data_IF_577713982145
#
_entry.id   IF_577713982145
#
_cell.length_a   1.000
_cell.length_b   1.000
_cell.length_c   1.000
_cell.angle_alpha   90.00
_cell.angle_beta   90.00
_cell.angle_gamma   90.00
#
_symmetry.space_group_name_H-M   'P 1'
#
loop_
_entity.id
_entity.type
_entity.pdbx_description
1 polymer ?
#
# COMPACT_ATOMS: atom_id res chain seq x y z
N UNK A 1 29.46 11.49 35.21
CA UNK A 1 29.51 10.87 33.79
C UNK A 1 30.72 11.61 33.30
N UNK A 2 31.87 11.11 32.73
CA UNK A 2 32.58 11.56 31.94
C UNK A 2 31.51 11.99 29.92
N UNK A 3 32.67 13.18 29.77
CA UNK A 3 31.42 13.29 28.21
C UNK A 3 31.59 12.51 27.56
N UNK A 4 30.67 12.24 26.94
CA UNK A 4 30.43 11.19 25.41
C UNK A 4 31.44 12.35 24.29
N UNK A 5 32.28 11.66 23.69
CA UNK A 5 33.06 12.66 22.59
C UNK A 5 32.06 12.70 21.39
N UNK A 6 30.86 11.85 21.12
CA UNK A 6 29.99 11.88 20.18
C UNK A 6 29.27 12.62 20.21
N UNK A 7 28.91 14.04 21.12
CA UNK A 7 27.73 14.97 21.57
C UNK A 7 28.23 16.20 20.65
N UNK A 8 29.06 16.39 20.23
CA UNK A 8 29.84 17.93 19.50
C UNK A 8 29.21 17.28 18.04
N UNK A 9 29.35 16.36 17.44
CA UNK A 9 28.97 16.02 16.45
C UNK A 9 27.67 16.70 15.70
N UNK A 10 26.44 16.42 16.40
CA UNK A 10 25.47 16.32 16.29
C UNK A 10 24.28 17.13 17.20
N UNK A 11 24.75 17.98 18.10
CA UNK A 11 23.65 19.03 18.94
C UNK A 11 22.86 18.23 20.06
N UNK A 12 22.54 17.07 20.03
CA UNK A 12 21.90 16.03 20.68
C UNK A 12 22.70 15.39 21.73
N UNK A 13 22.47 15.61 23.03
CA UNK A 13 23.12 14.72 23.89
C UNK A 13 21.68 13.58 24.88
N UNK A 14 21.94 12.58 25.08
CA UNK A 14 21.39 11.22 25.17
C UNK A 14 21.78 11.05 26.57
N UNK A 15 20.84 10.71 27.46
CA UNK A 15 21.39 10.56 29.18
C UNK A 15 20.32 9.81 29.47
N UNK A 16 20.74 8.47 30.09
CA UNK A 16 19.53 7.69 30.79
C UNK A 16 20.19 7.85 31.97
N UNK A 17 18.74 8.15 32.92
CA UNK A 17 18.65 8.62 34.40
C UNK A 17 18.04 6.99 34.97
N UNK A 18 18.52 6.25 36.17
CA UNK A 18 17.82 5.65 36.71
C UNK A 18 17.24 6.36 37.89
N UNK A 19 15.55 5.99 38.32
CA UNK A 19 14.63 6.78 39.18
C UNK A 19 14.49 5.72 40.41
N UNK A 20 14.11 6.02 41.60
CA UNK A 20 13.08 5.04 42.06
C UNK A 20 11.78 5.71 42.18
N UNK A 21 10.60 4.58 41.54
CA UNK A 21 9.22 4.90 41.59
C UNK A 21 8.37 5.08 42.60
N UNK A 22 7.98 6.08 43.33
CA UNK A 22 7.55 6.24 44.32
C UNK A 22 6.31 6.42 44.32
N UNK A 23 5.52 6.32 43.30
CA UNK A 23 3.64 6.28 42.99
C UNK A 23 3.29 4.48 43.52
N UNK A 24 3.96 3.49 43.72
CA UNK A 24 3.60 2.25 43.73
C UNK A 24 4.15 1.72 45.32
N UNK A 25 4.34 2.11 46.07
CA UNK A 25 4.30 2.23 47.44
C UNK A 25 2.86 2.05 48.52
N UNK A 26 2.54 0.73 48.48
CA UNK A 26 1.16 0.11 49.19
C UNK A 26 2.03 -0.45 50.43
N UNK A 27 1.60 -0.46 52.27
CA UNK A 27 2.13 -0.81 53.02
C UNK A 27 1.99 -2.00 53.21
N UNK A 28 3.10 -2.59 53.34
CA UNK A 28 3.84 -3.96 54.38
C UNK A 28 3.00 -5.34 53.60
N UNK A 29 3.63 -6.14 53.00
CA UNK A 29 4.49 -7.43 53.53
C UNK A 29 5.33 -7.14 52.02
N UNK A 30 5.99 -8.48 52.38
CA UNK A 30 7.60 -8.69 52.25
C UNK A 30 7.88 -9.38 50.85
N UNK A 31 8.70 -7.98 50.26
CA UNK A 31 9.65 -8.65 49.14
C UNK A 31 10.34 -7.51 48.91
N UNK A 32 12.31 -7.05 48.76
CA UNK A 32 12.98 -6.63 48.98
C UNK A 32 13.01 -6.37 47.73
N UNK A 33 12.40 -5.90 46.00
CA UNK A 33 12.99 -5.05 44.97
C UNK A 33 12.17 -3.97 44.89
N UNK A 34 12.83 -2.91 44.72
CA UNK A 34 12.31 -1.22 44.44
C UNK A 34 11.99 -1.36 43.32
N UNK A 35 11.01 -1.05 42.20
CA UNK A 35 11.52 -1.14 40.93
C UNK A 35 11.87 0.36 40.41
N UNK A 36 12.79 -0.01 39.67
CA UNK A 36 13.84 0.83 39.05
C UNK A 36 13.04 1.51 37.47
N UNK A 37 12.59 2.51 37.47
CA UNK A 37 12.64 3.33 36.24
C UNK A 37 13.64 3.20 35.72
N UNK A 38 13.24 3.97 33.87
CA UNK A 38 14.58 4.33 33.60
C UNK A 38 13.88 5.35 32.08
N UNK A 39 14.36 6.81 32.50
CA UNK A 39 14.36 7.89 31.79
C UNK A 39 14.82 8.18 31.05
N UNK A 40 14.83 8.06 29.74
CA UNK A 40 15.05 8.77 28.18
C UNK A 40 14.78 10.15 28.47
N UNK A 41 15.95 10.75 28.39
CA UNK A 41 15.84 12.50 28.38
C UNK A 41 17.13 13.07 26.84
N UNK A 42 15.68 13.10 26.40
CA UNK A 42 16.52 14.05 24.90
C UNK A 42 16.70 15.42 25.28
N UNK A 43 17.53 16.04 24.98
CA UNK A 43 17.72 17.49 24.82
C UNK A 43 18.07 18.03 23.43
N UNK A 44 17.12 19.11 23.22
CA UNK A 44 17.79 19.98 21.75
C UNK A 44 18.15 21.40 22.07
N UNK A 45 18.70 22.33 21.44
CA UNK A 45 19.41 23.20 21.17
C UNK A 45 17.86 24.36 21.17
N UNK A 46 17.39 25.79 21.48
CA UNK A 46 16.15 26.27 21.12
C UNK A 46 16.78 27.21 20.21
N UNK A 47 17.66 27.33 19.54
CA UNK A 47 18.76 28.35 18.44
C UNK A 47 19.97 28.33 18.68
N UNK A 48 20.40 28.87 17.22
CA UNK A 48 22.00 28.39 16.67
C UNK A 48 22.50 29.48 17.35
N UNK A 49 22.49 30.73 17.99
CA UNK A 49 23.35 31.76 17.91
C UNK A 49 23.22 32.41 19.66
N UNK A 50 22.53 32.10 20.45
CA UNK A 50 22.72 32.92 21.82
C UNK A 50 23.15 31.49 23.23
N UNK A 51 23.91 31.93 23.59
CA UNK A 51 24.94 31.88 25.08
C UNK A 51 24.10 30.41 25.76
N UNK A 52 24.89 29.61 25.58
CA UNK A 52 24.85 28.13 26.45
C UNK A 52 23.50 28.15 27.90
N UNK A 53 22.68 28.44 27.88
CA UNK A 53 21.91 28.30 29.02
C UNK A 53 20.33 28.05 28.75
N UNK A 54 19.71 27.45 27.53
CA UNK A 54 18.49 26.98 27.56
C UNK A 54 18.16 25.75 26.87
N UNK A 55 18.17 24.85 27.24
CA UNK A 55 17.66 23.26 27.15
C UNK A 55 16.51 23.09 27.24
N UNK A 56 15.64 22.45 26.04
CA UNK A 56 14.23 22.30 26.44
C UNK A 56 14.62 20.57 26.37
N UNK A 57 13.66 19.75 27.81
CA UNK A 57 14.15 18.35 27.77
C UNK A 57 13.05 17.54 27.60
N UNK A 58 12.73 17.08 26.77
CA UNK A 58 11.37 15.93 26.82
C UNK A 58 11.83 15.20 27.68
N UNK A 59 10.65 14.23 28.30
CA UNK A 59 10.95 13.37 28.95
C UNK A 59 10.61 12.05 28.80
N UNK A 60 10.68 10.94 28.46
CA UNK A 60 9.85 9.69 28.16
C UNK A 60 10.28 8.81 29.11
N UNK A 61 9.02 8.91 29.71
CA UNK A 61 9.20 7.15 30.70
C UNK A 61 8.81 6.01 29.99
N UNK A 62 10.18 5.17 30.20
CA UNK A 62 9.72 3.64 29.73
C UNK A 62 9.80 2.96 30.83
N UNK A 63 8.11 2.22 30.94
CA UNK A 63 8.12 0.97 31.67
C UNK A 63 7.83 -0.04 31.09
N UNK A 64 8.68 -1.09 31.52
CA UNK A 64 9.19 -2.59 30.99
C UNK A 64 8.30 -2.98 31.98
N UNK A 65 6.70 -3.82 31.43
CA UNK A 65 6.43 -4.81 31.99
C UNK A 65 6.60 -6.24 31.95
N UNK A 66 7.27 -6.40 32.55
CA UNK A 66 7.92 -8.12 32.61
C UNK A 66 7.57 -8.89 34.22
N UNK A 67 6.59 -9.37 33.74
CA UNK A 67 5.98 -10.30 34.98
C UNK A 67 4.52 -11.48 34.63
N UNK A 68 4.29 -12.06 34.32
CA UNK A 68 3.82 -13.62 34.95
C UNK A 68 2.67 -12.98 36.00
N UNK A 69 1.28 -13.81 35.75
CA UNK A 69 0.46 -13.96 36.66
C UNK A 69 -0.14 -15.22 37.19
N UNK A 70 0.19 -15.50 38.15
CA UNK A 70 -0.50 -16.65 38.51
C UNK A 70 -2.13 -15.96 39.66
N UNK A 71 -3.08 -17.09 39.38
CA UNK A 71 -4.59 -17.12 39.39
C UNK A 71 -4.71 -16.62 40.88
N UNK A 72 -5.31 -16.02 41.63
CA UNK A 72 -6.00 -16.43 42.95
C UNK A 72 -7.30 -15.90 42.92
N UNK A 73 -8.65 -16.08 43.77
CA UNK A 73 -10.02 -15.70 43.36
C UNK A 73 -10.07 -14.77 44.61
N UNK A 74 -11.10 -13.72 44.66
CA UNK A 74 -12.15 -13.35 45.66
C UNK A 74 -13.32 -12.25 45.06
N UNK A 75 -14.26 -12.23 44.86
CA UNK A 75 -15.62 -11.81 44.54
C UNK A 75 -15.96 -10.65 44.56
N UNK A 76 -16.26 -9.77 43.85
CA UNK A 76 -17.54 -8.85 43.72
C UNK A 76 -18.80 -9.14 42.91
N UNK A 77 -19.85 -8.94 42.73
CA UNK A 77 -20.82 -8.99 42.09
C UNK A 77 -21.14 -8.39 40.66
N UNK A 78 -21.02 -8.83 40.00
CA UNK A 78 -21.57 -8.46 38.79
C UNK A 78 -22.22 -6.78 38.04
N UNK A 79 -21.25 -5.86 38.00
CA UNK A 79 -21.77 -4.52 37.55
C UNK A 79 -22.54 -5.15 35.99
N UNK A 80 -23.96 -4.55 35.08
CA UNK A 80 -24.00 -5.02 34.59
C UNK A 80 -23.27 -4.57 32.91
N UNK A 81 -22.83 -5.54 32.56
CA UNK A 81 -22.42 -5.75 31.02
C UNK A 81 -23.25 -4.79 30.10
N UNK A 82 -22.58 -3.50 29.85
CA UNK A 82 -22.76 -3.33 28.43
C UNK A 82 -21.54 -3.60 27.33
N UNK A 83 -22.10 -3.86 26.47
CA UNK A 83 -21.48 -4.68 25.13
C UNK A 83 -20.01 -3.62 24.87
N UNK A 84 -19.11 -3.90 25.60
CA UNK A 84 -17.40 -3.22 25.17
C UNK A 84 -16.88 -4.30 24.03
N UNK A 85 -16.78 -3.64 23.17
CA UNK A 85 -15.18 -3.83 21.87
C UNK A 85 -15.36 -5.71 21.83
N UNK A 86 -15.93 -5.50 20.50
CA UNK A 86 -15.02 -6.63 20.21
C UNK A 86 -13.66 -6.66 19.80
N UNK A 87 -13.14 -7.99 21.00
CA UNK A 87 -11.44 -7.62 21.42
C UNK A 87 -10.82 -7.74 20.20
N UNK A 88 -9.97 -7.22 19.67
CA UNK A 88 -8.77 -7.42 18.57
C UNK A 88 -8.63 -8.62 18.31
N UNK A 89 -7.71 -9.84 18.02
CA UNK A 89 -6.69 -10.77 17.82
C UNK A 89 -5.90 -10.40 18.06
N UNK A 90 -4.89 -11.14 18.54
CA UNK A 90 -3.42 -11.09 18.46
C UNK A 90 -2.73 -10.65 17.09
N UNK A 91 -1.91 -9.25 17.05
CA UNK A 91 -1.21 -9.56 15.94
C UNK A 91 -0.14 -10.60 15.52
N UNK A 92 -0.05 -10.78 14.26
CA UNK A 92 1.32 -11.43 14.04
C UNK A 92 2.60 -11.23 14.54
N UNK A 93 3.50 -11.97 14.99
CA UNK A 93 4.44 -12.17 15.61
C UNK A 93 6.01 -11.46 14.16
N UNK A 94 6.49 -10.70 14.28
CA UNK A 94 7.06 -10.45 12.83
C UNK A 94 8.39 -11.40 12.14
N UNK A 95 8.71 -12.63 13.16
CA UNK A 95 9.02 -13.77 13.28
C UNK A 95 8.19 -14.82 12.03
N UNK A 96 7.43 -14.59 12.37
CA UNK A 96 6.41 -15.41 12.09
C UNK A 96 5.26 -14.97 10.58
N UNK A 97 5.63 -13.63 10.23
CA UNK A 97 4.46 -12.69 9.73
C UNK A 97 3.95 -13.67 8.15
N UNK A 98 5.77 -13.91 7.30
CA UNK A 98 5.72 -14.67 6.34
C UNK A 98 4.37 -15.59 6.12
N UNK A 99 4.65 -16.84 7.07
CA UNK A 99 3.79 -18.18 7.13
C UNK A 99 2.51 -17.70 7.41
N UNK A 100 2.05 -16.59 7.82
CA UNK A 100 0.50 -16.07 7.71
C UNK A 100 -0.25 -16.53 6.70
N UNK A 101 -1.24 -17.05 6.48
CA UNK A 101 -2.34 -17.79 5.56
C UNK A 101 -3.48 -17.36 5.72
N UNK A 102 -4.18 -17.02 4.96
CA UNK A 102 -5.51 -16.99 4.85
C UNK A 102 -6.65 -18.52 5.29
N UNK A 103 -7.09 -17.97 6.61
CA UNK A 103 -8.40 -19.47 6.07
C UNK A 103 -8.55 -19.99 4.96
N UNK A 104 -8.62 -21.34 4.90
CA UNK A 104 -8.98 -21.85 3.75
C UNK A 104 -8.71 -21.48 2.21
N UNK A 105 -8.02 -20.04 2.01
CA UNK A 105 -6.58 -19.74 0.62
C UNK A 105 -5.71 -19.73 1.00
N UNK A 106 -4.63 -20.85 1.22
CA UNK A 106 -3.54 -20.95 1.24
C UNK A 106 -2.39 -20.24 -0.09
N UNK A 107 -1.69 -19.63 0.39
CA UNK A 107 -1.05 -18.70 -0.91
C UNK A 107 -1.43 -17.51 -2.01
N UNK A 108 -2.07 -17.09 -1.34
CA UNK A 108 -3.02 -15.69 -2.11
C UNK A 108 -2.57 -14.17 -1.62
N UNK A 109 -1.54 -14.89 -0.60
CA UNK A 109 -0.34 -13.26 -0.11
C UNK A 109 1.19 -13.69 -0.05
N UNK A 110 1.72 -12.63 -0.42
CA UNK A 110 3.57 -12.96 0.14
C UNK A 110 3.88 -11.25 0.23
N UNK A 111 4.68 -11.89 1.65
CA UNK A 111 5.43 -10.23 2.18
C UNK A 111 6.66 -10.13 1.76
N UNK A 112 6.30 -8.94 1.10
CA UNK A 112 7.20 -8.20 0.04
C UNK A 112 8.93 -8.40 0.91
N UNK A 113 9.81 -8.94 0.03
CA UNK A 113 10.82 -8.89 0.04
C UNK A 113 11.65 -10.10 1.29
N UNK A 114 10.34 -10.97 1.71
CA UNK A 114 10.50 -12.02 2.04
C UNK A 114 10.12 -13.40 1.38
N UNK A 115 9.27 -13.67 0.92
CA UNK A 115 8.00 -14.41 0.29
C UNK A 115 8.82 -14.52 -0.95
N UNK A 116 9.49 -14.66 -1.73
CA UNK A 116 10.50 -13.92 -3.00
C UNK A 116 10.55 -15.39 -3.83
N UNK A 117 10.77 -16.55 -2.98
CA UNK A 117 10.79 -18.23 -3.52
C UNK A 117 9.46 -18.38 -4.07
N UNK A 118 8.11 -18.44 -3.05
CA UNK A 118 6.96 -18.39 -3.44
C UNK A 118 6.35 -17.47 -4.46
N UNK A 119 6.94 -16.34 -4.80
CA UNK A 119 6.44 -15.87 -5.57
C UNK A 119 6.96 -15.89 -6.88
N UNK A 120 7.96 -16.36 -6.58
CA UNK A 120 8.73 -16.71 -7.95
C UNK A 120 7.99 -18.38 -8.85
N UNK A 121 7.51 -19.03 -7.63
CA UNK A 121 6.91 -20.26 -7.87
C UNK A 121 5.34 -20.08 -8.39
N UNK A 122 5.11 -18.85 -7.91
CA UNK A 122 3.41 -18.77 -8.65
C UNK A 122 3.90 -17.77 -10.10
N UNK A 123 4.71 -17.34 -10.35
CA UNK A 123 4.60 -16.57 -11.41
C UNK A 123 5.01 -17.87 -12.13
N UNK A 124 5.90 -18.93 -11.87
CA UNK A 124 6.05 -20.17 -12.92
C UNK A 124 4.95 -21.08 -13.28
N UNK A 125 4.16 -21.49 -11.57
CA UNK A 125 2.30 -21.40 -12.35
C UNK A 125 1.90 -20.79 -13.03
N UNK A 126 1.37 -18.98 -13.37
CA UNK A 126 1.38 -18.35 -13.68
C UNK A 126 1.71 -18.81 -15.24
N UNK A 127 3.09 -19.06 -15.61
CA UNK A 127 3.44 -19.32 -16.81
C UNK A 127 2.95 -20.52 -17.70
N UNK A 128 3.35 -21.68 -16.88
CA UNK A 128 2.46 -22.80 -16.85
C UNK A 128 0.70 -23.05 -17.59
N UNK A 129 0.23 -21.75 -16.42
CA UNK A 129 -1.52 -21.94 -17.40
C UNK A 129 -1.52 -21.31 -18.81
N UNK A 130 -0.44 -20.46 -18.51
CA UNK A 130 -0.70 -19.70 -20.04
C UNK A 130 0.35 -20.55 -21.06
N UNK A 131 0.96 -21.64 -21.09
CA UNK A 131 1.08 -22.37 -22.37
C UNK A 131 0.16 -22.89 -21.91
N UNK A 132 -0.21 -24.08 -21.21
CA UNK A 132 -1.46 -24.66 -21.63
C UNK A 132 -2.52 -24.19 -22.40
N UNK A 133 -3.07 -23.08 -22.17
CA UNK A 133 -4.28 -21.85 -22.36
C UNK A 133 -3.87 -21.97 -23.91
N UNK A 134 -2.94 -21.54 -24.22
CA UNK A 134 -2.27 -21.55 -25.42
C UNK A 134 -2.07 -22.62 -26.22
N UNK A 135 -1.39 -23.76 -25.85
CA UNK A 135 -1.21 -25.13 -26.52
C UNK A 135 -2.99 -25.61 -26.43
N UNK A 136 -4.06 -25.06 -25.57
CA UNK A 136 -5.59 -25.75 -26.26
C UNK A 136 -5.92 -24.96 -27.29
N UNK A 137 -5.51 -23.79 -27.28
CA UNK A 137 -5.87 -22.63 -28.94
C UNK A 137 -4.69 -23.38 -29.97
N UNK A 138 -4.15 -24.34 -29.87
CA UNK A 138 -3.82 -24.45 -30.96
C UNK A 138 -2.19 -23.73 -31.28
N UNK A 139 -2.12 -23.16 -30.41
CA UNK A 139 -0.29 -22.47 -30.87
C UNK A 139 0.55 -22.87 -30.61
N UNK A 140 1.25 -22.98 -31.80
CA UNK A 140 2.97 -23.73 -32.07
C UNK A 140 3.96 -22.98 -32.04
N UNK A 141 3.56 -21.81 -31.97
CA UNK A 141 5.13 -20.73 -32.00
C UNK A 141 5.70 -20.52 -30.29
N UNK A 142 6.53 -19.80 -30.57
CA UNK A 142 7.37 -18.83 -29.53
C UNK A 142 5.66 -18.85 -28.62
N UNK A 143 6.31 -17.93 -27.24
CA UNK A 143 5.71 -17.08 -26.89
C UNK A 143 5.37 -16.17 -26.91
N UNK A 144 3.98 -15.53 -26.69
CA UNK A 144 3.96 -14.18 -27.31
C UNK A 144 4.06 -13.22 -26.36
N UNK A 145 4.46 -11.95 -26.93
CA UNK A 145 4.92 -10.81 -25.92
C UNK A 145 4.08 -10.56 -24.64
N UNK A 146 4.98 -10.48 -22.88
CA UNK A 146 4.06 -10.19 -22.02
C UNK A 146 4.15 -8.85 -22.08
N UNK A 147 2.77 -8.09 -21.89
CA UNK A 147 2.53 -6.91 -21.28
C UNK A 147 2.36 -6.49 -20.10
N UNK A 148 2.88 -5.62 -19.41
CA UNK A 148 2.77 -5.37 -17.67
C UNK A 148 1.89 -3.73 -17.46
N UNK A 149 1.07 -3.81 -16.64
CA UNK A 149 0.78 -2.29 -16.30
C UNK A 149 1.02 -2.49 -14.43
N UNK A 150 0.99 -1.26 -14.07
CA UNK A 150 1.63 -0.61 -12.69
C UNK A 150 1.01 0.23 -12.55
N UNK A 151 -0.12 0.69 -11.80
CA UNK A 151 -0.77 1.36 -11.55
C UNK A 151 -0.63 2.14 -10.04
N UNK A 152 0.14 3.22 -9.98
CA UNK A 152 -0.18 3.96 -8.67
C UNK A 152 -1.23 4.07 -7.77
N UNK A 153 -1.19 4.49 -6.62
CA UNK A 153 -1.52 5.42 -5.56
C UNK A 153 -1.28 6.26 -5.89
N UNK A 154 -2.81 7.52 -5.63
CA UNK A 154 -3.08 8.90 -5.59
C UNK A 154 -4.58 10.17 -5.66
N UNK A 155 -4.78 9.06 -4.93
CA UNK A 155 -6.54 8.94 -4.79
C UNK A 155 -7.37 9.43 -5.57
N UNK A 156 -8.41 10.43 -6.02
CA UNK A 156 -9.08 11.11 -7.18
C UNK A 156 -8.60 11.35 -8.18
N UNK A 157 -6.70 11.24 -8.18
CA UNK A 157 -5.96 11.50 -9.27
C UNK A 157 -5.99 10.35 -9.76
N UNK A 158 -6.35 8.93 -9.49
CA UNK A 158 -6.95 7.95 -10.19
C UNK A 158 -7.73 8.28 -11.83
N UNK A 159 -8.16 9.40 -11.35
CA UNK A 159 -9.11 9.77 -12.66
C UNK A 159 -8.15 10.05 -13.98
N UNK A 160 -6.94 10.38 -13.96
CA UNK A 160 -6.29 10.68 -14.96
C UNK A 160 -5.71 8.85 -15.96
N UNK A 161 -5.22 7.79 -14.76
CA UNK A 161 -5.19 6.95 -15.02
C UNK A 161 -6.54 5.88 -16.14
N UNK A 162 -8.13 6.10 -15.88
CA UNK A 162 -9.00 6.01 -15.79
C UNK A 162 -9.21 6.80 -17.54
N UNK A 163 -8.85 7.43 -17.89
CA UNK A 163 -8.55 8.31 -19.20
C UNK A 163 -7.82 7.80 -20.11
N UNK A 164 -6.61 7.72 -19.49
CA UNK A 164 -5.76 6.71 -20.54
C UNK A 164 -6.08 5.36 -20.96
N UNK A 165 -6.97 4.87 -19.88
CA UNK A 165 -6.97 3.14 -20.01
C UNK A 165 -8.19 3.42 -21.16
N UNK A 166 -9.12 4.32 -21.20
CA UNK A 166 -10.66 4.36 -21.95
C UNK A 166 -9.99 4.96 -23.27
N UNK A 167 -9.09 5.94 -23.45
CA UNK A 167 -8.56 6.37 -24.50
C UNK A 167 -7.87 5.56 -25.17
N UNK A 168 -6.72 4.59 -24.76
CA UNK A 168 -6.46 3.38 -24.91
C UNK A 168 -7.16 2.55 -25.70
N UNK A 169 -8.41 1.65 -25.55
CA UNK A 169 -9.08 1.34 -25.96
C UNK A 169 -10.12 1.64 -27.22
N UNK A 170 -10.18 3.36 -26.72
CA UNK A 170 -10.60 3.84 -27.99
C UNK A 170 -10.12 4.00 -29.02
N UNK A 171 -8.90 4.19 -29.18
CA UNK A 171 -7.69 4.27 -30.03
C UNK A 171 -7.47 2.73 -30.84
N UNK A 172 -8.42 1.69 -30.07
CA UNK A 172 -7.43 0.17 -30.58
C UNK A 172 -6.38 0.20 -29.81
N UNK A 173 -5.34 0.64 -29.15
CA UNK A 173 -4.26 0.31 -28.82
C UNK A 173 -3.24 -0.17 -27.65
N UNK A 174 -5.19 -0.46 -26.84
CA UNK A 174 -4.73 -1.22 -25.57
C UNK A 174 -4.34 -2.72 -25.35
N UNK A 175 -2.95 -2.87 -24.81
CA UNK A 175 -2.27 -3.97 -24.65
C UNK A 175 -3.66 -5.27 -24.41
N UNK A 176 -3.55 -6.54 -24.20
CA UNK A 176 -4.13 -7.31 -23.09
C UNK A 176 -2.68 -7.21 -22.05
N UNK A 177 -3.02 -7.12 -20.81
CA UNK A 177 -2.25 -7.19 -19.88
C UNK A 177 -1.93 -8.79 -19.24
N UNK A 178 -1.02 -9.13 -19.32
CA UNK A 178 0.01 -10.12 -18.77
C UNK A 178 -0.42 -10.19 -16.90
N UNK A 179 0.34 -9.09 -16.82
CA UNK A 179 0.20 -8.42 -15.10
C UNK A 179 -0.44 -7.08 -14.82
N UNK A 180 -1.15 -7.13 -13.82
CA UNK A 180 -1.59 -6.05 -13.91
C UNK A 180 -1.48 -5.50 -12.45
N UNK A 181 -0.91 -4.95 -11.95
CA UNK A 181 -0.92 -4.03 -10.60
C UNK A 181 -1.10 -2.94 -9.98
N UNK A 182 -1.67 -3.03 -8.98
CA UNK A 182 -2.50 -1.68 -8.62
C UNK A 182 -2.30 -1.71 -7.20
N UNK A 183 -2.18 -0.48 -6.20
CA UNK A 183 -1.66 0.42 -4.56
C UNK A 183 -2.72 1.22 -4.67
N UNK A 184 -3.76 1.40 -3.84
CA UNK A 184 -4.22 2.72 -3.51
C UNK A 184 -5.69 2.89 -4.53
N UNK A 185 -5.84 3.46 -4.75
CA UNK A 185 -6.84 4.42 -6.09
C UNK A 185 -6.22 3.24 -7.50
N UNK A 186 -5.30 2.75 -7.36
CA UNK A 186 -4.40 1.45 -8.56
C UNK A 186 -4.83 0.36 -8.13
N UNK A 187 -5.35 -0.20 -6.90
CA UNK A 187 -5.83 -0.80 -6.25
C UNK A 187 -7.27 -1.35 -6.59
N UNK A 188 -8.27 -0.24 -7.15
CA UNK A 188 -9.60 0.28 -7.10
C UNK A 188 -9.47 0.18 -8.64
N UNK A 189 -8.22 0.42 -10.06
CA UNK A 189 -8.47 0.36 -10.82
C UNK A 189 -7.69 -0.80 -11.02
N UNK A 190 -6.95 -1.15 -11.05
CA UNK A 190 -6.59 -2.67 -11.20
C UNK A 190 -7.09 -3.69 -11.95
N UNK A 191 -8.31 -4.31 -11.21
CA UNK A 191 -9.57 -5.17 -11.70
C UNK A 191 -10.02 -5.02 -12.70
N UNK A 192 -10.39 -4.04 -13.03
CA UNK A 192 -11.02 -3.48 -14.38
C UNK A 192 -10.20 -3.47 -15.47
N UNK A 193 -8.80 -2.98 -14.92
CA UNK A 193 -7.98 -2.83 -15.68
C UNK A 193 -7.75 -4.35 -16.38
N UNK A 194 -7.53 -4.77 -15.69
CA UNK A 194 -7.31 -6.71 -16.05
C UNK A 194 -8.38 -7.36 -16.94
N UNK A 195 -9.84 -6.91 -16.83
CA UNK A 195 -10.93 -7.26 -17.34
C UNK A 195 -11.14 -6.50 -18.68
N UNK A 196 -10.23 -5.50 -18.39
CA UNK A 196 -10.46 -4.58 -20.27
C UNK A 196 -11.38 -3.85 -20.19
N UNK A 197 -11.70 -4.04 -21.61
CA UNK A 197 -12.61 -2.55 -22.01
C UNK A 197 -13.93 -2.67 -21.79
N UNK A 198 -14.84 -3.92 -21.49
CA UNK A 198 -16.33 -4.21 -20.86
C UNK A 198 -16.00 -3.13 -19.79
N UNK A 199 -15.39 -3.04 -18.95
CA UNK A 199 -15.33 -2.20 -17.60
C UNK A 199 -14.95 -0.55 -17.61
N UNK A 200 -14.44 0.06 -19.13
CA UNK A 200 -14.45 1.10 -19.19
C UNK A 200 -15.32 2.04 -18.77
N UNK A 201 -16.33 1.94 -19.12
CA UNK A 201 -17.90 2.68 -18.60
C UNK A 201 -17.61 3.00 -17.25
N UNK A 202 -17.82 1.65 -16.29
CA UNK A 202 -17.61 1.41 -14.93
C UNK A 202 -16.55 2.33 -14.40
N UNK A 203 -15.05 2.45 -15.17
CA UNK A 203 -13.96 3.23 -14.63
C UNK A 203 -14.46 4.70 -15.00
N UNK A 204 -15.04 5.00 -16.03
CA UNK A 204 -15.32 6.27 -16.43
C UNK A 204 -16.23 6.69 -15.24
N UNK A 205 -17.16 5.85 -14.49
CA UNK A 205 -18.24 6.31 -14.10
C UNK A 205 -17.80 6.92 -12.81
N UNK A 206 -16.77 5.85 -12.41
CA UNK A 206 -16.67 6.04 -10.72
C UNK A 206 -15.63 7.24 -10.88
N UNK A 207 -14.98 7.53 -11.53
CA UNK A 207 -13.76 8.65 -11.59
C UNK A 207 -14.23 9.95 -12.13
N UNK A 208 -15.70 10.46 -12.28
CA UNK A 208 -16.08 11.07 -13.12
C UNK A 208 -17.68 11.54 -12.66
N UNK A 209 -18.53 10.49 -11.88
CA UNK A 209 -19.57 10.92 -11.01
C UNK A 209 -19.58 11.02 -9.37
N UNK A 210 -18.77 10.37 -8.84
CA UNK A 210 -17.97 10.32 -7.59
C UNK A 210 -18.11 11.89 -6.96
N UNK A 211 -18.48 12.37 -5.86
CA UNK A 211 -18.21 12.90 -5.04
C UNK A 211 -18.05 12.97 -3.65
N UNK A 212 -17.46 13.97 -2.63
CA UNK A 212 -16.94 13.64 -1.31
C UNK A 212 -17.67 12.87 -0.57
N UNK A 213 -19.28 12.86 -0.89
CA UNK A 213 -20.30 12.32 0.16
C UNK A 213 -20.60 11.17 -0.17
N UNK A 214 -19.68 10.15 -1.59
CA UNK A 214 -19.87 9.08 -1.22
C UNK A 214 -19.16 8.07 -1.40
N UNK A 215 -17.77 8.72 -0.51
CA UNK A 215 -16.35 8.10 -0.42
C UNK A 215 -16.37 8.05 1.06
N UNK A 216 -16.92 9.80 1.55
CA UNK A 216 -16.44 9.52 3.03
C UNK A 216 -17.96 10.26 3.65
N UNK A 217 -18.19 9.60 4.72
CA UNK A 217 -19.13 9.78 5.10
C UNK A 217 -18.09 10.64 7.46
N UNK A 218 -18.33 11.64 7.50
CA UNK A 218 -18.30 12.08 8.82
C UNK A 218 -18.33 11.80 10.26
N UNK A 219 -17.29 11.18 10.69
CA UNK A 219 -17.76 10.90 11.95
C UNK A 219 -18.36 11.87 13.08
N UNK A 220 -19.14 11.70 13.92
CA UNK A 220 -19.29 12.74 15.04
C UNK A 220 -18.14 12.82 16.18
N UNK A 221 -17.82 14.04 16.33
CA UNK A 221 -16.58 14.68 17.32
C UNK A 221 -16.19 13.73 18.26
N UNK A 222 -17.45 13.51 19.01
CA UNK A 222 -17.26 12.82 20.49
C UNK A 222 -16.72 10.96 20.04
N UNK A 223 -16.71 10.61 18.86
CA UNK A 223 -16.38 9.26 18.30
C UNK A 223 -14.51 9.55 18.47
N UNK A 224 -14.22 10.44 17.84
CA UNK A 224 -12.65 10.61 17.19
C UNK A 224 -12.37 10.45 17.65
N UNK A 225 -12.01 10.57 19.37
CA UNK A 225 -11.33 10.49 20.48
C UNK A 225 -10.78 8.99 20.69
N UNK A 226 -12.05 8.25 20.22
CA UNK A 226 -11.77 7.05 21.15
C UNK A 226 -11.70 5.66 20.09
N UNK A 227 -11.62 6.22 18.31
CA UNK A 227 -11.23 5.68 17.37
C UNK A 227 -9.95 5.87 16.34
N UNK A 228 -9.96 4.77 15.50
CA UNK A 228 -8.91 4.69 15.18
C UNK A 228 -9.09 4.94 13.17
N UNK A 229 -9.74 6.20 12.71
CA UNK A 229 -9.96 6.92 11.49
C UNK A 229 -10.44 7.95 12.05
N UNK A 230 -10.45 9.21 10.77
CA UNK A 230 -11.61 10.23 11.06
C UNK A 230 -12.75 10.36 10.42
N UNK A 231 -12.90 9.35 8.84
CA UNK A 231 -14.25 8.55 8.12
C UNK A 231 -14.15 7.04 8.56
N UNK A 232 -15.72 6.89 8.08
CA UNK A 232 -16.13 5.69 7.89
C UNK A 232 -15.70 4.34 6.81
N UNK A 233 -15.13 3.82 6.55
CA UNK A 233 -15.24 3.11 5.36
C UNK A 233 -16.46 1.82 4.13
N UNK A 234 -17.46 2.62 5.33
CA UNK A 234 -18.91 1.61 4.64
C UNK A 234 -19.06 2.24 3.56
N UNK A 235 -18.85 3.89 3.16
CA UNK A 235 -19.32 4.11 1.78
C UNK A 235 -18.77 3.70 0.54
N UNK A 236 -16.97 3.58 0.83
CA UNK A 236 -16.20 2.88 0.20
C UNK A 236 -16.21 1.36 -0.33
N UNK A 237 -16.33 0.77 0.96
CA UNK A 237 -17.09 -0.46 0.93
C UNK A 237 -18.19 -0.56 0.30
N UNK A 238 -19.78 -0.13 0.24
CA UNK A 238 -20.62 -0.49 -0.21
C UNK A 238 -20.27 0.08 -2.28
N UNK A 239 -19.98 1.38 -2.52
CA UNK A 239 -19.44 1.77 -3.74
C UNK A 239 -18.19 0.61 -4.38
N UNK A 240 -17.71 0.16 -3.88
CA UNK A 240 -16.71 -1.21 -4.35
C UNK A 240 -17.75 -2.29 -4.65
N UNK A 241 -18.58 -3.11 -3.78
CA UNK A 241 -19.74 -3.49 -4.14
C UNK A 241 -20.58 -3.85 -5.02
N UNK A 242 -20.81 -2.63 -5.65
CA UNK A 242 -21.55 -2.56 -6.24
C UNK A 242 -21.26 -2.51 -7.93
N UNK A 243 -19.83 -2.55 -8.06
CA UNK A 243 -18.75 -3.01 -9.29
C UNK A 243 -18.73 -4.55 -8.90
N UNK A 244 -17.57 -4.63 -7.69
CA UNK A 244 -17.53 -6.38 -7.51
C UNK A 244 -18.19 -7.04 -7.08
N UNK A 245 -18.96 -8.05 -7.96
CA UNK A 245 -20.23 -8.78 -7.45
C UNK A 245 -19.40 -10.25 -7.53
N UNK A 246 -19.75 -11.12 -7.49
CA UNK A 246 -19.50 -12.98 -7.88
C UNK A 246 -19.42 -13.17 -9.25
N UNK A 247 -19.85 -12.44 -10.07
CA UNK A 247 -20.01 -12.58 -11.39
C UNK A 247 -18.55 -11.80 -12.17
N UNK A 248 -18.00 -10.83 -11.18
CA UNK A 248 -17.18 -10.43 -11.60
C UNK A 248 -15.95 -10.85 -11.25
N UNK A 249 -15.97 -11.16 -9.82
CA UNK A 249 -15.18 -12.30 -9.26
C UNK A 249 -14.63 -13.55 -10.12
N UNK A 250 -15.24 -13.96 -10.48
CA UNK A 250 -15.37 -15.37 -11.90
C UNK A 250 -14.88 -14.97 -12.96
N UNK A 251 -15.38 -13.73 -13.62
CA UNK A 251 -14.65 -13.58 -14.99
C UNK A 251 -12.99 -13.10 -14.09
N UNK A 252 -12.76 -12.48 -13.06
CA UNK A 252 -10.97 -12.39 -12.82
C UNK A 252 -10.48 -14.03 -12.55
N UNK A 253 -11.53 -14.88 -12.43
CA UNK A 253 -10.78 -16.33 -12.68
C UNK A 253 -10.63 -16.53 -13.26
N UNK A 254 -11.67 -16.88 -14.18
CA UNK A 254 -11.42 -17.03 -15.79
C UNK A 254 -10.10 -16.62 -16.57
N UNK A 255 -10.10 -15.10 -16.18
CA UNK A 255 -8.89 -14.35 -16.83
C UNK A 255 -6.84 -15.38 -15.79
N UNK A 256 -7.46 -15.35 -14.72
CA UNK A 256 -6.31 -16.45 -13.96
C UNK A 256 -5.80 -17.69 -14.20
N UNK A 257 -7.12 -18.37 -14.99
CA UNK A 257 -7.10 -19.22 -15.40
C UNK A 257 -6.41 -19.59 -17.02
N UNK A 258 -6.02 -18.31 -17.30
CA UNK A 258 -5.41 -18.04 -18.94
C UNK A 258 -3.93 -17.85 -18.31
N UNK A 259 -3.86 -17.89 -17.11
CA UNK A 259 -2.36 -17.72 -16.49
C UNK A 259 -1.74 -15.93 -16.35
N UNK A 260 -2.98 -14.85 -16.60
CA UNK A 260 -2.94 -13.62 -16.15
C UNK A 260 -2.70 -13.58 -15.03
N UNK A 261 -1.97 -12.38 -14.61
CA UNK A 261 -1.95 -12.34 -12.61
C UNK A 261 -2.49 -10.52 -12.55
N UNK A 262 -2.73 -10.83 -11.67
CA UNK A 262 -3.47 -9.07 -10.83
C UNK A 262 -2.96 -9.47 -9.15
N UNK A 263 -2.01 -8.28 -9.26
CA UNK A 263 -1.70 -7.97 -8.12
C UNK A 263 -2.08 -7.06 -7.30
N UNK A 264 -2.49 -6.96 -6.09
CA UNK A 264 -2.78 -5.77 -5.24
C UNK A 264 -1.79 -5.71 -3.84
N UNK A 265 -1.14 -4.39 -3.52
CA UNK A 265 -0.61 -4.38 -2.53
C UNK A 265 -1.22 -3.70 -1.06
N UNK A 266 -1.44 -3.98 -0.02
CA UNK A 266 -1.41 -3.47 1.05
C UNK A 266 -0.46 -2.59 2.32
N UNK A 267 -0.47 -2.18 3.09
CA UNK A 267 0.73 -2.03 4.30
C UNK A 267 0.16 -2.98 5.41
N UNK A 268 0.81 -3.97 5.83
CA UNK A 268 0.00 -4.54 7.11
C UNK A 268 0.85 -3.21 8.27
N UNK A 269 0.29 -2.83 8.96
CA UNK A 269 0.19 -2.04 9.74
C UNK A 269 1.68 -2.59 11.03
N UNK A 270 1.47 -3.87 11.70
CA UNK A 270 1.88 -4.03 12.80
C UNK A 270 2.72 -4.76 12.44
N UNK A 271 3.09 -4.93 11.29
CA UNK A 271 4.57 -6.15 10.83
C UNK A 271 5.29 -4.58 9.75
N UNK A 272 4.92 -3.43 9.55
CA UNK A 272 5.45 -2.35 8.98
C UNK A 272 6.08 -3.10 7.10
N UNK A 273 5.09 -3.90 6.56
CA UNK A 273 5.82 -4.25 5.58
C UNK A 273 4.74 -4.74 4.71
N UNK A 274 4.59 -4.67 3.05
CA UNK A 274 3.99 -4.70 2.33
C UNK A 274 3.58 -6.14 1.96
N UNK A 275 2.23 -6.35 1.77
CA UNK A 275 1.89 -7.62 1.61
C UNK A 275 1.15 -7.39 0.46
N UNK A 276 1.22 -8.34 -0.87
CA UNK A 276 1.11 -8.26 -1.69
C UNK A 276 0.22 -9.16 -2.35
N UNK A 277 -1.36 -9.06 -2.73
CA UNK A 277 -2.23 -10.27 -2.60
C UNK A 277 -2.77 -10.46 -4.60
N UNK A 278 -2.72 -12.12 -4.55
CA UNK A 278 -3.18 -12.22 -5.19
C UNK A 278 -4.14 -12.37 -6.00
N UNK A 279 -4.43 -11.19 -6.51
CA UNK A 279 -6.24 -11.41 -6.68
C UNK A 279 -6.94 -12.53 -7.55
N UNK A 280 -6.47 -12.82 -8.51
CA UNK A 280 -7.05 -13.76 -9.61
C UNK A 280 -6.66 -15.26 -8.67
N UNK A 281 -5.84 -15.56 -8.06
CA UNK A 281 -6.02 -16.61 -7.26
C UNK A 281 -7.21 -16.25 -5.77
N UNK A 282 -6.97 -15.63 -5.34
CA UNK A 282 -8.41 -15.03 -4.27
C UNK A 282 -9.66 -15.29 -4.93
N UNK A 283 -9.78 -14.79 -6.18
CA UNK A 283 -10.64 -14.93 -7.21
C UNK A 283 -11.16 -16.26 -7.59
N UNK A 284 -10.43 -17.46 -7.81
CA UNK A 284 -10.55 -18.66 -8.19
C UNK A 284 -10.59 -19.14 -7.35
N UNK A 285 -10.61 -19.17 -5.93
CA UNK A 285 -11.49 -20.02 -4.63
C UNK A 285 -13.37 -20.03 -4.61
N UNK A 286 -13.58 -18.59 -5.43
CA UNK A 286 -15.16 -18.27 -5.78
C UNK A 286 -15.54 -18.71 -4.03
N UNK A 287 -17.05 -17.81 -4.43
CA UNK A 287 -18.36 -18.21 -3.33
C UNK A 287 -17.36 -16.98 -2.06
N UNK A 288 -18.43 -16.49 -1.28
CA UNK A 288 -19.01 -15.43 -0.36
C UNK A 288 -17.94 -14.81 0.30
N UNK A 289 -17.07 -15.91 0.50
CA UNK A 289 -15.58 -15.40 1.73
C UNK A 289 -14.44 -15.10 0.34
N UNK A 290 -14.51 -15.61 -0.44
CA UNK A 290 -13.08 -14.92 -1.43
C UNK A 290 -14.13 -13.36 -2.00
N UNK A 291 -14.96 -13.43 -1.96
CA UNK A 291 -15.60 -12.06 -2.75
C UNK A 291 -15.38 -11.38 -1.44
N UNK A 292 -15.70 -11.30 -0.14
CA UNK A 292 -15.70 -10.76 0.85
C UNK A 292 -13.69 -10.01 1.20
N UNK A 293 -12.97 -11.29 0.74
CA UNK A 293 -11.56 -10.63 1.60
C UNK A 293 -11.01 -10.11 -0.06
N UNK A 294 -11.44 -10.49 -1.41
CA UNK A 294 -10.98 -9.11 -2.65
C UNK A 294 -11.61 -8.07 -2.64
N UNK A 295 -12.88 -7.50 -2.01
CA UNK A 295 -13.21 -6.49 -1.51
C UNK A 295 -12.86 -5.94 -0.53
N UNK A 296 -12.24 -6.59 1.02
CA UNK A 296 -11.74 -6.39 2.09
C UNK A 296 -10.31 -5.95 1.73
N UNK A 297 -9.42 -6.61 0.32
CA UNK A 297 -7.81 -6.10 -0.07
C UNK A 297 -7.96 -4.85 -0.83
N UNK A 298 -8.87 -4.65 -1.95
CA UNK A 298 -9.12 -3.23 -2.57
C UNK A 298 -9.29 -2.31 -1.68
N UNK A 299 -10.53 -2.46 -0.48
CA UNK A 299 -10.55 -1.81 0.15
C UNK A 299 -9.45 -0.87 1.52
N UNK A 300 -9.18 -1.57 1.45
CA UNK A 300 -7.86 -1.98 2.62
C UNK A 300 -6.57 -1.02 1.54
N UNK A 301 -6.35 -1.55 0.96
CA UNK A 301 -5.61 -0.98 -0.25
C UNK A 301 -5.90 0.67 -0.90
N UNK A 302 -6.74 1.30 -0.23
CA UNK A 302 -7.46 2.60 -0.37
C UNK A 302 -7.55 3.55 1.00
N UNK A 303 -7.24 2.58 1.53
CA UNK A 303 -7.83 3.45 3.51
C UNK A 303 -6.45 4.04 3.30
N UNK A 304 -6.43 5.54 3.40
CA UNK A 304 -5.27 5.84 3.88
C UNK A 304 -5.45 6.09 5.31
N UNK A 305 -4.40 5.91 6.59
CA UNK A 305 -4.34 6.29 7.52
C UNK A 305 -4.38 8.07 8.17
N UNK A 306 -4.87 7.89 8.95
CA UNK A 306 -5.65 9.27 9.67
C UNK A 306 -7.17 9.33 8.63
N UNK A 307 -7.16 9.62 7.30
CA UNK A 307 -8.23 9.68 6.30
C UNK A 307 -9.25 8.92 6.92
N UNK A 308 -9.30 7.44 6.93
CA UNK A 308 -10.08 6.11 6.66
C UNK A 308 -9.50 5.01 7.95
N UNK A 309 -10.54 4.16 8.35
CA UNK A 309 -9.95 3.48 9.74
C UNK A 309 -8.72 1.94 8.92
N UNK A 310 -8.32 1.57 9.09
CA UNK A 310 -7.73 0.02 9.05
C UNK A 310 -8.71 -0.67 8.67
N UNK A 311 -8.15 -1.72 7.77
CA UNK A 311 -9.15 -3.26 7.35
C UNK A 311 -8.25 -4.35 8.40
N UNK A 312 -9.09 -5.01 9.17
CA UNK A 312 -8.69 -6.33 10.41
C UNK A 312 -8.80 -7.08 8.78
N UNK A 313 -7.98 -8.23 8.90
CA UNK A 313 -7.94 -9.53 8.30
C UNK A 313 -7.41 -10.39 9.17
N UNK A 314 -8.35 -11.53 9.13
CA UNK A 314 -8.12 -13.13 10.21
C UNK A 314 -7.00 -13.42 9.32
N UNK A 315 -5.90 -14.23 9.87
CA UNK A 315 -4.93 -14.93 9.51
C UNK A 315 -4.84 -16.35 10.42
N UNK A 316 -3.95 -17.03 9.91
CA UNK A 316 -3.35 -18.20 10.67
C UNK A 316 -2.21 -18.21 10.09
N UNK A 317 -1.62 -18.86 12.02
CA UNK A 317 0.10 -19.63 11.56
C UNK A 317 0.06 -20.80 12.41
N UNK A 318 0.06 -21.82 11.41
CA UNK A 318 0.41 -23.06 12.81
C UNK A 318 -0.96 -23.30 12.96
N UNK A 319 -1.87 -23.04 12.83
CA UNK A 319 -3.20 -23.37 12.97
C UNK A 319 -3.53 -22.55 14.53
N UNK A 320 -3.31 -21.52 14.84
CA UNK A 320 -3.49 -20.56 15.69
C UNK A 320 -4.36 -19.42 14.84
N UNK A 321 -4.60 -18.59 15.34
CA UNK A 321 -5.61 -17.47 15.19
C UNK A 321 -5.23 -16.08 15.49
N UNK A 322 -4.81 -15.09 14.15
CA UNK A 322 -3.77 -14.02 14.03
C UNK A 322 -5.18 -12.69 13.62
N UNK A 323 -5.18 -11.69 13.90
CA UNK A 323 -5.34 -10.66 13.14
C UNK A 323 -4.30 -9.60 12.62
N UNK A 324 -4.24 -9.33 11.48
CA UNK A 324 -3.36 -7.99 10.69
C UNK A 324 -4.30 -7.02 10.47
N UNK A 325 -3.75 -5.77 10.49
CA UNK A 325 -4.37 -4.72 10.54
C UNK A 325 -3.26 -3.80 9.06
N UNK A 326 -4.65 -3.83 7.98
CA UNK A 326 -3.97 -3.56 6.87
C UNK A 326 -4.22 -2.25 6.18
N UNK A 327 -3.69 -1.05 6.15
CA UNK A 327 -4.12 0.02 5.59
C UNK A 327 -3.47 0.15 4.15
N UNK A 328 -3.40 1.11 3.37
CA UNK A 328 -3.47 1.47 2.10
C UNK A 328 -1.63 1.80 2.17
N UNK A 329 -1.41 0.93 0.98
CA UNK A 329 -0.28 0.47 0.40
C UNK A 329 1.08 1.33 0.29
N UNK A 330 0.42 2.55 0.18
CA UNK A 330 1.19 3.56 -0.60
C UNK A 330 1.96 4.33 0.60
N UNK A 331 1.73 3.83 1.93
CA UNK A 331 2.83 4.11 2.92
C UNK A 331 4.14 3.47 2.72
N UNK A 332 4.03 2.24 2.17
CA UNK A 332 5.19 1.73 1.58
C UNK A 332 5.81 1.43 0.77
N UNK A 333 4.42 1.66 -0.63
CA UNK A 333 5.15 1.74 -1.97
C UNK A 333 4.07 2.44 -2.45
N UNK A 334 4.31 3.56 -3.35
CA UNK A 334 3.29 4.15 -3.99
C UNK A 334 3.02 3.46 -5.60
N UNK A 335 4.07 2.60 -6.08
CA UNK A 335 3.79 1.67 -7.32
C UNK A 335 4.62 0.47 -7.20
N UNK A 336 4.10 -0.42 -7.76
CA UNK A 336 5.19 -1.32 -7.61
C UNK A 336 4.59 -2.66 -9.32
N UNK A 337 5.55 -3.27 -9.82
CA UNK A 337 5.76 -3.82 -10.87
C UNK A 337 5.81 -5.44 -10.57
N UNK A 338 6.87 -5.83 -10.82
CA UNK A 338 7.61 -7.07 -10.04
C UNK A 338 8.57 -7.15 -9.21
N UNK A 339 8.85 -7.99 -8.33
CA UNK A 339 10.27 -7.88 -7.27
C UNK A 339 11.84 -7.86 -7.88
N UNK A 340 12.18 -6.87 -7.09
CA UNK A 340 13.83 -6.74 -8.16
C UNK A 340 14.47 -8.07 -7.58
N UNK A 341 14.10 -8.56 -7.03
CA UNK A 341 15.05 -9.87 -6.43
C UNK A 341 14.76 -10.95 -7.52
N UNK A 342 13.55 -10.85 -8.51
CA UNK A 342 13.47 -11.50 -9.59
C UNK A 342 13.96 -11.25 -10.66
N UNK A 343 14.52 -12.02 -11.51
CA UNK A 343 15.54 -11.44 -12.88
C UNK A 343 14.66 -12.32 -13.72
N UNK A 344 13.62 -11.62 -13.98
CA UNK A 344 12.28 -12.46 -15.09
C UNK A 344 12.88 -12.94 -16.43
N UNK A 345 13.98 -12.24 -16.78
CA UNK A 345 14.18 -13.36 -18.60
C UNK A 345 15.12 -14.84 -17.64
N UNK A 346 16.28 -14.27 -16.85
CA UNK A 346 16.95 -15.63 -16.44
C UNK A 346 16.36 -16.79 -15.91
N UNK A 347 15.09 -16.45 -15.21
CA UNK A 347 13.66 -17.42 -14.98
C UNK A 347 13.14 -17.50 -15.75
N UNK A 348 12.52 -16.80 -16.55
CA UNK A 348 12.16 -17.46 -17.71
C UNK A 348 12.67 -18.59 -18.84
N UNK A 349 14.44 -18.45 -19.14
CA UNK A 349 15.06 -19.28 -20.09
C UNK A 349 15.20 -20.14 -19.21
N UNK A 350 15.52 -20.40 -18.13
CA UNK A 350 15.71 -21.45 -17.73
C UNK A 350 14.17 -22.56 -17.58
N UNK A 351 12.93 -21.93 -17.98
CA UNK A 351 12.40 -22.85 -18.35
C UNK A 351 12.02 -22.97 -19.76
N UNK A 352 12.93 -22.48 -20.61
CA UNK A 352 13.02 -22.34 -22.07
C UNK A 352 12.09 -21.66 -22.88
N UNK A 353 11.79 -19.96 -22.02
CA UNK A 353 11.11 -19.19 -22.73
C UNK A 353 11.52 -17.89 -22.80
N UNK A 354 11.79 -17.61 -23.69
CA UNK A 354 12.03 -16.12 -24.52
C UNK A 354 10.90 -15.46 -24.88
N UNK A 355 10.50 -13.94 -24.55
CA UNK A 355 10.10 -13.58 -25.10
C UNK A 355 10.27 -11.64 -25.07
N UNK A 356 9.49 -10.54 -25.69
CA UNK A 356 9.64 -9.67 -25.45
C UNK A 356 8.43 -9.30 -24.32
N UNK A 357 9.07 -8.01 -23.61
CA UNK A 357 8.14 -7.92 -22.50
C UNK A 357 8.21 -6.23 -22.23
N UNK A 358 6.82 -6.08 -22.09
CA UNK A 358 7.27 -4.28 -21.75
C UNK A 358 6.14 -3.73 -20.97
N UNK A 359 6.56 -3.04 -19.75
CA UNK A 359 5.96 -2.21 -18.55
C UNK A 359 5.79 -1.25 -18.96
N UNK A 360 4.01 -0.62 -18.88
CA UNK A 360 3.75 0.23 -18.54
C UNK A 360 3.28 0.94 -17.42
N UNK A 361 3.97 1.31 -16.24
CA UNK A 361 3.64 2.46 -15.55
C UNK A 361 2.79 3.57 -15.89
N UNK A 362 1.83 3.76 -14.81
CA UNK A 362 0.77 4.88 -14.45
C UNK A 362 0.56 5.71 -13.32
N UNK A 363 1.69 6.40 -12.90
CA UNK A 363 1.84 7.56 -12.09
C UNK A 363 0.37 8.07 -11.84
N UNK A 364 -0.63 8.02 -11.10
CA UNK A 364 -1.33 9.37 -10.45
C UNK A 364 -1.03 10.21 -9.78
N UNK A 365 0.43 10.92 -10.02
CA UNK A 365 0.59 12.04 -9.54
C UNK A 365 1.33 12.66 -10.34
N UNK A 366 1.71 14.02 -10.43
CA UNK A 366 2.34 15.37 -10.89
C UNK A 366 4.17 14.66 -10.24
N UNK A 367 5.14 15.38 -10.68
CA UNK A 367 5.99 14.39 -10.61
C UNK A 367 6.98 16.23 -10.29
N UNK A 368 6.29 17.24 -10.46
CA UNK A 368 6.85 18.73 -10.18
C UNK A 368 6.40 18.71 -8.68
N UNK A 369 7.60 19.56 -7.96
CA UNK A 369 6.96 19.97 -6.88
C UNK A 369 5.70 20.59 -6.87
N UNK A 370 4.92 20.16 -5.45
CA UNK A 370 3.33 21.15 -5.60
C UNK A 370 3.62 22.15 -4.89
N UNK A 371 3.51 23.30 -4.26
CA UNK A 371 3.55 23.84 -3.66
C UNK A 371 2.40 24.17 -3.03
N UNK A 372 2.37 24.23 -1.42
CA UNK A 372 1.14 24.69 -1.05
C UNK A 372 1.56 25.66 0.77
N UNK A 373 1.09 26.63 0.93
CA UNK A 373 0.48 27.29 1.95
C UNK A 373 0.70 26.31 3.10
N UNK A 374 1.24 25.78 4.16
CA UNK A 374 0.84 24.91 5.44
C UNK A 374 0.00 25.66 6.42
N UNK A 375 -0.76 25.48 6.85
CA UNK A 375 -1.29 25.69 8.31
C UNK A 375 -0.66 25.51 9.26
N UNK A 376 -0.40 26.46 10.31
CA UNK A 376 0.61 26.24 11.17
C UNK A 376 -0.02 25.24 12.39
N UNK A 377 -0.55 24.06 12.48
CA UNK A 377 -1.01 23.73 13.30
C UNK A 377 -0.43 22.03 13.35
N UNK A 378 -0.54 20.79 14.37
CA UNK A 378 0.25 19.92 14.70
C UNK A 378 -0.34 19.24 13.63
N UNK A 379 -1.68 18.56 13.28
CA UNK A 379 -1.92 18.21 12.19
C UNK A 379 -2.36 18.58 10.77
N UNK A 380 -2.07 19.78 10.55
CA UNK A 380 -1.78 19.87 9.06
C UNK A 380 -0.46 20.06 8.58
N UNK A 381 0.54 20.04 9.62
CA UNK A 381 2.21 19.42 9.65
C UNK A 381 2.07 18.30 9.36
N UNK A 382 1.50 17.87 10.42
CA UNK A 382 1.92 15.96 10.37
C UNK A 382 1.25 15.03 8.84
N UNK A 383 0.13 16.09 8.55
CA UNK A 383 -0.38 15.48 7.03
C UNK A 383 0.69 15.80 5.88
N UNK A 384 1.31 17.41 6.13
CA UNK A 384 2.00 17.16 5.17
C UNK A 384 3.33 16.77 4.74
N UNK A 385 3.68 16.60 5.97
CA UNK A 385 4.90 15.63 6.17
C UNK A 385 4.81 13.89 5.71
N UNK A 386 3.56 13.33 6.01
CA UNK A 386 3.55 12.02 5.50
C UNK A 386 3.21 12.47 3.85
N UNK A 387 2.64 13.00 3.40
CA UNK A 387 2.27 13.25 1.96
C UNK A 387 3.67 13.64 1.29
N UNK A 388 4.38 14.31 1.93
CA UNK A 388 6.30 14.87 1.60
C UNK A 388 6.76 13.62 1.56
N UNK A 389 6.20 12.84 2.15
CA UNK A 389 7.57 11.23 2.22
C UNK A 389 6.60 9.88 1.08
N UNK A 390 5.48 9.99 1.11
CA UNK A 390 4.95 9.62 0.18
C UNK A 390 5.16 9.87 -1.34
N UNK A 391 5.63 11.38 -1.42
CA UNK A 391 5.68 11.73 -3.00
C UNK A 391 7.09 11.45 -3.32
N UNK A 392 8.09 11.53 -1.79
CA UNK A 392 9.28 11.41 -1.91
C UNK A 392 9.35 9.60 -2.38
N UNK A 393 8.59 8.84 -1.58
CA UNK A 393 9.11 7.37 -1.57
C UNK A 393 8.30 6.77 -3.58
N UNK A 394 7.60 7.56 -3.66
CA UNK A 394 6.92 7.32 -5.38
C UNK A 394 8.19 7.75 -6.17
N UNK A 395 8.80 8.35 -6.02
CA UNK A 395 10.33 8.85 -7.03
C UNK A 395 11.12 7.72 -6.69
N UNK A 396 11.50 7.47 -5.46
CA UNK A 396 12.31 5.87 -5.33
C UNK A 396 11.40 4.66 -5.86
N UNK A 397 10.21 4.63 -5.91
CA UNK A 397 9.95 3.63 -6.91
C UNK A 397 9.90 3.41 -8.36
N UNK A 398 9.93 4.50 -8.88
CA UNK A 398 10.31 4.65 -10.19
C UNK A 398 11.53 4.41 -11.09
N UNK A 399 12.62 4.96 -9.93
CA UNK A 399 13.62 4.58 -9.88
C UNK A 399 14.26 3.15 -10.26
N UNK A 400 13.68 2.46 -9.02
CA UNK A 400 13.90 1.28 -8.80
C UNK A 400 13.05 0.67 -9.62
N UNK A 401 12.34 0.48 -10.71
CA UNK A 401 11.59 -0.18 -11.30
C UNK A 401 12.29 0.08 -12.62
N UNK A 402 12.52 1.04 -12.92
CA UNK A 402 13.18 1.60 -14.13
C UNK A 402 14.63 0.36 -13.93
N UNK A 403 15.34 0.86 -13.27
CA UNK A 403 16.80 -0.26 -13.09
C UNK A 403 16.35 -1.39 -13.01
N UNK A 404 15.33 -2.21 -12.41
CA UNK A 404 15.26 -3.78 -12.85
C UNK A 404 14.54 -4.05 -13.84
N UNK A 405 13.87 -3.00 -14.52
CA UNK A 405 13.11 -3.32 -16.39
C UNK A 405 14.41 -3.17 -16.87
N UNK A 406 15.47 -2.28 -16.85
CA UNK A 406 16.30 -2.20 -17.78
C UNK A 406 17.68 -3.34 -17.60
N UNK A 407 17.91 -4.02 -16.45
CA UNK A 407 18.40 -5.09 -16.08
C UNK A 407 18.04 -6.21 -16.92
N UNK A 408 16.77 -6.55 -16.45
CA UNK A 408 15.92 -7.03 -17.31
C UNK A 408 15.94 -7.06 -18.52
N UNK A 409 16.48 -5.89 -19.43
CA UNK A 409 15.53 -5.71 -20.62
C UNK A 409 14.53 -5.95 -21.09
N UNK A 410 13.07 -5.32 -19.86
CA UNK A 410 11.73 -5.05 -20.18
C UNK A 410 11.57 -3.82 -20.28
N UNK A 411 11.15 -3.55 -21.62
CA UNK A 411 10.72 -1.90 -22.20
C UNK A 411 10.00 -1.34 -21.62
N UNK A 412 10.70 -0.13 -20.80
CA UNK A 412 10.02 0.77 -19.28
C UNK A 412 9.12 1.73 -20.33
N UNK A 413 8.11 1.93 -19.76
CA UNK A 413 7.06 3.22 -20.35
C UNK A 413 6.42 3.93 -19.49
N UNK A 414 6.57 4.91 -18.94
CA UNK A 414 6.06 6.03 -17.85
C UNK A 414 4.60 7.01 -18.34
N UNK A 415 4.11 6.87 -18.06
CA UNK A 415 3.31 8.15 -17.84
C UNK A 415 2.45 8.86 -16.18
N UNK A 416 2.39 9.92 -16.54
CA UNK A 416 2.29 10.42 -15.09
C UNK A 416 1.06 11.76 -15.67
N UNK A 417 1.07 12.88 -14.80
CA UNK A 417 -0.04 13.58 -14.97
C UNK A 417 1.00 14.74 -15.36
N UNK A 418 0.82 15.74 -16.41
CA UNK A 418 1.45 16.72 -17.11
C UNK A 418 1.69 17.80 -15.55
N UNK A 419 2.69 18.68 -15.82
CA UNK A 419 3.15 19.65 -15.10
C UNK A 419 1.37 20.48 -15.61
N UNK A 420 1.47 21.12 -16.93
CA UNK A 420 0.35 21.76 -17.66
C UNK A 420 -0.84 21.72 -16.73
N UNK A 421 -1.56 20.51 -15.97
CA UNK A 421 -2.47 20.39 -15.60
C UNK A 421 -2.65 20.90 -14.19
N UNK A 422 -3.47 22.13 -13.97
CA UNK A 422 -3.90 23.34 -13.22
C UNK A 422 -5.30 23.30 -12.74
N UNK A 423 -5.87 22.18 -13.07
CA UNK A 423 -7.22 22.20 -12.44
C UNK A 423 -7.35 22.52 -10.95
N UNK A 424 -8.21 23.80 -10.52
CA UNK A 424 -8.38 23.64 -9.05
C UNK A 424 -9.06 22.27 -8.31
N UNK A 425 -8.27 22.05 -7.44
CA UNK A 425 -8.71 20.92 -6.62
C UNK A 425 -8.80 21.66 -5.07
N UNK A 426 -9.94 21.05 -5.00
CA UNK A 426 -10.71 22.44 -3.76
C UNK A 426 -10.79 21.20 -2.40
N UNK A 427 -11.08 20.21 -2.70
CA UNK A 427 -11.24 19.42 -1.49
C UNK A 427 -11.38 17.98 -2.05
N UNK A 428 -10.54 16.87 -1.26
CA UNK A 428 -10.70 15.50 -2.18
C UNK A 428 -12.27 14.81 -2.47
N UNK A 429 -11.80 14.07 -3.79
CA UNK A 429 -12.92 13.55 -4.24
C UNK A 429 -14.13 14.82 -5.42
N UNK A 430 -12.99 15.68 -5.52
CA UNK A 430 -14.04 17.55 -6.00
C UNK A 430 -14.34 16.75 -7.72
N UNK A 431 -15.45 16.15 -8.26
CA UNK A 431 -16.03 15.68 -9.39
C UNK A 431 -15.59 16.80 -10.43
N UNK A 432 -15.48 17.94 -10.68
CA UNK A 432 -14.62 18.94 -11.52
C UNK A 432 -13.48 18.60 -11.86
N UNK A 433 -12.51 18.70 -10.51
CA UNK A 433 -11.30 18.15 -11.01
C UNK A 433 -11.03 16.70 -11.49
N UNK A 434 -11.83 15.80 -10.72
CA UNK A 434 -11.32 14.60 -11.34
C UNK A 434 -11.69 14.45 -13.10
N UNK A 435 -12.77 14.78 -13.21
CA UNK A 435 -13.47 15.10 -14.67
C UNK A 435 -12.32 15.95 -15.65
N UNK A 436 -12.11 16.82 -15.12
CA UNK A 436 -10.84 17.45 -16.17
C UNK A 436 -9.26 16.79 -16.14
N UNK A 437 -9.48 15.94 -15.13
CA UNK A 437 -8.07 14.95 -14.99
C UNK A 437 -8.80 13.77 -15.75
N UNK A 438 -9.42 13.12 -15.56
CA UNK A 438 -9.97 12.09 -17.07
C UNK A 438 -9.54 12.67 -17.85
N UNK A 439 -10.20 13.86 -18.34
CA UNK A 439 -10.38 14.15 -19.78
C UNK A 439 -8.93 14.41 -20.11
N UNK A 440 -7.60 15.15 -19.61
CA UNK A 440 -6.25 14.93 -19.87
C UNK A 440 -5.93 13.76 -20.07
N UNK A 441 -5.78 12.92 -19.45
CA UNK A 441 -5.47 11.68 -19.65
C UNK A 441 -6.10 10.89 -20.56
N UNK A 442 -7.27 11.16 -21.05
CA UNK A 442 -8.19 10.65 -22.02
C UNK A 442 -7.40 11.34 -23.49
N UNK A 443 -7.39 12.78 -22.98
CA UNK A 443 -6.67 13.38 -24.92
C UNK A 443 -5.49 13.08 -24.94
N UNK A 444 -4.22 13.27 -24.00
CA UNK A 444 -2.92 12.54 -23.76
C UNK A 444 -2.87 11.13 -24.84
N UNK A 445 -4.06 10.42 -24.38
CA UNK A 445 -4.03 8.78 -25.41
C UNK A 445 -4.43 9.17 -25.94
N UNK A 446 -5.27 9.58 -26.82
CA UNK A 446 -5.91 9.54 -27.59
C UNK A 446 -4.79 10.22 -29.08
N UNK A 447 -4.08 11.12 -28.88
CA UNK A 447 -2.85 11.34 -29.77
C UNK A 447 -1.79 10.45 -29.45
N UNK A 448 -1.92 9.13 -28.55
CA UNK A 448 -0.36 8.93 -28.60
C UNK A 448 0.25 9.43 -27.59
N UNK A 449 0.17 8.24 -26.66
CA UNK A 449 0.60 9.11 -24.96
C UNK A 449 2.15 9.06 -25.92
N UNK A 450 3.16 10.13 -24.92
CA UNK A 450 4.14 9.89 -24.83
C UNK A 450 4.64 9.27 -23.81
N UNK A 451 5.58 8.05 -24.33
CA UNK A 451 5.63 7.48 -23.07
C UNK A 451 6.99 7.80 -22.48
N UNK A 452 7.28 8.04 -21.12
CA UNK A 452 9.12 8.62 -20.77
C UNK A 452 9.35 7.43 -20.55
N UNK A 453 10.73 7.41 -21.31
CA UNK A 453 11.64 5.96 -21.30
C UNK A 453 12.38 6.06 -19.89
N UNK A 454 12.43 6.77 -19.35
CA UNK A 454 13.31 7.02 -17.85
C UNK A 454 12.44 7.64 -16.66
N UNK A 455 12.71 7.59 -15.19
CA UNK A 455 12.37 8.19 -14.04
C UNK A 455 12.42 10.12 -14.68
N UNK A 456 12.40 11.15 -14.88
CA UNK A 456 12.77 12.24 -14.75
C UNK A 456 13.54 12.73 -13.84
N UNK A 457 14.43 13.52 -14.53
CA UNK A 457 15.78 13.52 -13.73
C UNK A 457 16.81 12.08 -13.92
N UNK A 458 16.12 11.45 -14.39
CA UNK A 458 17.72 10.72 -15.14
C UNK A 458 18.28 10.79 -16.47
N UNK A 459 19.42 11.08 -16.44
CA UNK A 459 20.00 11.34 -18.33
C UNK A 459 20.21 10.03 -18.25
N UNK A 460 19.53 9.40 -19.69
CA UNK A 460 19.88 8.27 -20.31
C UNK A 460 21.54 8.74 -20.72
N UNK A 461 22.49 6.95 -20.86
CA UNK A 461 23.60 7.34 -21.57
C UNK A 461 23.64 8.31 -23.17
N UNK A 462 24.63 8.92 -23.40
CA UNK A 462 24.73 9.64 -24.47
C UNK A 462 25.06 8.11 -25.33
N UNK A 463 23.72 8.04 -26.81
CA UNK A 463 24.32 7.64 -27.69
C UNK A 463 25.31 7.16 -27.81
N UNK A 464 26.02 6.15 -28.23
CA UNK A 464 27.52 6.10 -28.47
C UNK A 464 27.44 6.15 -30.49
N UNK A 465 27.41 7.22 -30.92
CA UNK A 465 27.32 7.13 -32.53
C UNK A 465 28.81 6.81 -32.79
N UNK A 466 28.55 5.58 -33.35
CA UNK A 466 29.55 4.51 -33.94
C UNK A 466 30.04 4.84 -35.10
#
# INVERSE_FOLDING_TARGET
>A
MQPNPFAQLIGIDLSLERYACHRCARPKTQLNQTPVGHRLVIAFPIAPDTHYSQWKAVNINIVSDHGLRPQSVCGRKPAKTHPTKLGRRFSVAYDVTARAEIPGMPGVRYTAGIDIPEFTEAAFEALRRERDYLARQGHKGPMPPAVFVAISGGGDNGAFAAGLLNAWTATGTRPEFKLVTGISTGALIAPFAFLGPKYDGTLKEVYTTISPKDVLEPRSFLAGVLSDGMADNAPLLRLTRKSVTEAFLKEIAAEYAKGRMLLVATADLDARRAIIWDMGKIASYGGPKALDLFVKVMVASASIPGGFPPMMVDVVVDGKPYQEMHVDGGIVAQVFAYPAGIRINDEAASVGVKRERKLYVIRNARLDADWAQVERSTMSIASRAVASLIQSQGIGDLYRIYATAERDGVDFNLAFIPASFKAPHKEEFDTDYMRALYDTGYNMASKGYPWAKAPPGFALPAAITK
#
